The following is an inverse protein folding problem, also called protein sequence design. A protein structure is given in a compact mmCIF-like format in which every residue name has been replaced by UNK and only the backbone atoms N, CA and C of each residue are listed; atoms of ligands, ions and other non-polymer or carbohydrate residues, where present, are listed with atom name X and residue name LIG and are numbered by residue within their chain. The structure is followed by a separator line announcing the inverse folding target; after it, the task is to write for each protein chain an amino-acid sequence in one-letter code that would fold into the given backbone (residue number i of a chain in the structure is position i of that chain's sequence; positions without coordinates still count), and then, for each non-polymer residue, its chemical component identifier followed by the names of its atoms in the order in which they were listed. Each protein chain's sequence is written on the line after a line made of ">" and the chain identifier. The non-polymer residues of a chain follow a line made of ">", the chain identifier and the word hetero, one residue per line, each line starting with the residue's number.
data_IF_793531534639
#
_entry.id   IF_793531534639
#
_cell.length_a   1.000
_cell.length_b   1.000
_cell.length_c   1.000
_cell.angle_alpha   90.00
_cell.angle_beta   90.00
_cell.angle_gamma   90.00
#
_symmetry.space_group_name_H-M   'P 1'
#
loop_
_entity.id
_entity.type
_entity.pdbx_description
1 polymer ?
#
# COMPACT_ATOMS: atom_id res chain seq x y z
N UNK A 1 -13.91 9.77 19.20
CA UNK A 1 -12.83 9.59 18.74
C UNK A 1 -12.01 8.12 18.30
N UNK A 2 -11.78 8.26 16.93
CA UNK A 2 -11.10 6.65 17.21
C UNK A 2 -10.11 6.45 17.31
N UNK A 3 -9.45 4.98 17.54
CA UNK A 3 -8.55 4.54 18.30
C UNK A 3 -7.10 4.52 17.49
N UNK A 4 -7.29 5.02 15.58
CA UNK A 4 -6.20 5.80 15.17
C UNK A 4 -5.88 6.89 14.63
N UNK A 5 -6.98 7.95 15.80
CA UNK A 5 -6.80 9.23 15.55
C UNK A 5 -5.28 9.97 15.63
N UNK A 6 -5.14 10.61 14.43
CA UNK A 6 -3.74 11.37 14.53
C UNK A 6 -2.14 10.38 13.40
N UNK A 7 -2.76 9.23 13.17
CA UNK A 7 -1.97 8.04 12.89
C UNK A 7 -1.93 8.34 11.17
N UNK A 8 -0.86 8.13 10.56
CA UNK A 8 -0.70 7.99 9.04
C UNK A 8 -0.01 6.63 8.74
N UNK A 9 -1.26 5.82 7.68
CA UNK A 9 -1.17 4.28 7.36
C UNK A 9 -0.63 4.70 5.99
N UNK A 10 -0.40 3.77 5.63
CA UNK A 10 0.60 2.95 4.46
C UNK A 10 -0.56 2.60 3.72
N UNK A 11 -1.27 1.96 3.06
CA UNK A 11 -1.72 0.40 2.91
C UNK A 11 -1.58 0.23 1.15
N UNK A 12 -1.27 -0.74 0.97
CA UNK A 12 -0.75 -1.35 -0.48
C UNK A 12 -1.47 -2.49 -0.93
N UNK A 13 -1.93 -2.15 -2.55
CA UNK A 13 -3.18 -3.09 -2.91
C UNK A 13 -4.35 -2.74 -2.19
N UNK A 14 -4.49 -1.20 -1.93
CA UNK A 14 -6.05 -0.65 -1.25
C UNK A 14 -6.43 -0.02 -2.23
N UNK A 15 -6.74 -0.49 -3.56
CA UNK A 15 -7.53 -0.09 -4.19
C UNK A 15 -8.92 -1.08 -4.73
N UNK A 16 -9.09 -2.36 -3.99
CA UNK A 16 -10.17 -2.92 -4.01
C UNK A 16 -10.31 -4.12 -2.80
N UNK A 17 -11.05 -4.85 -2.58
CA UNK A 17 -11.30 -6.00 -1.64
C UNK A 17 -10.70 -5.75 -0.19
N UNK A 18 -9.91 -6.51 0.52
CA UNK A 18 -9.24 -6.25 1.71
C UNK A 18 -8.62 -4.78 2.03
N UNK A 19 -7.75 -4.85 1.07
CA UNK A 19 -7.36 -3.24 1.37
C UNK A 19 -7.70 -2.24 1.49
N UNK A 20 -8.77 -2.37 0.44
CA UNK A 20 -9.97 -1.38 -0.05
C UNK A 20 -10.72 -0.77 1.65
N UNK A 21 -11.44 -1.71 2.40
CA UNK A 21 -12.07 -2.32 3.51
C UNK A 21 -11.03 -2.20 4.40
N UNK A 22 -9.99 -2.08 4.62
CA UNK A 22 -9.09 -1.84 5.63
C UNK A 22 -8.75 -0.19 5.83
N UNK A 23 -8.48 0.33 4.33
CA UNK A 23 -8.27 1.37 4.19
C UNK A 23 -9.49 2.61 4.62
N UNK A 24 -10.81 2.09 4.69
CA UNK A 24 -12.39 2.76 5.16
C UNK A 24 -12.18 2.69 6.41
N UNK A 25 -12.01 1.52 7.10
CA UNK A 25 -11.98 1.13 8.32
C UNK A 25 -10.81 2.05 8.89
N UNK A 26 -9.86 2.07 8.92
CA UNK A 26 -9.25 2.86 9.34
C UNK A 26 -8.70 4.63 8.71
N UNK A 27 -9.35 4.47 8.30
CA UNK A 27 -10.21 6.44 7.88
C UNK A 27 -11.39 6.97 8.72
N UNK A 28 -11.67 6.00 9.29
CA UNK A 28 -13.33 5.69 10.29
C UNK A 28 -12.61 5.96 11.66
N UNK A 29 -11.58 5.44 11.98
CA UNK A 29 -10.65 5.59 13.02
C UNK A 29 -10.08 6.11 12.87
N UNK A 30 -9.75 7.51 12.61
CA UNK A 30 -9.50 8.41 12.54
C UNK A 30 -7.81 8.76 11.42
N UNK A 31 -7.41 7.75 11.22
CA UNK A 31 -6.17 7.66 10.57
C UNK A 31 -6.34 8.20 9.36
N UNK A 32 -4.95 9.31 8.83
CA UNK A 32 -4.61 9.36 7.53
C UNK A 32 -4.28 8.71 6.24
N UNK A 33 -4.64 8.19 5.16
CA UNK A 33 -4.51 7.38 4.51
C UNK A 33 -3.67 7.29 3.26
N UNK A 34 -2.21 6.58 3.05
CA UNK A 34 -1.80 6.41 1.62
C UNK A 34 -2.50 5.42 1.18
N UNK A 35 -3.29 5.56 -0.02
CA UNK A 35 -3.93 4.59 -0.76
C UNK A 35 -3.30 4.31 -1.97
N UNK A 36 -2.25 3.36 -2.23
CA UNK A 36 -1.14 2.52 -2.52
C UNK A 36 -1.74 1.62 -3.61
N UNK A 37 -2.19 1.91 -4.85
CA UNK A 37 -2.58 0.79 -6.24
C UNK A 37 -2.11 0.78 -7.15
N UNK A 38 -1.54 -0.35 -8.10
CA UNK A 38 -0.77 0.04 -9.38
C UNK A 38 -1.99 0.41 -10.27
N UNK A 39 -3.24 -0.09 -9.86
CA UNK A 39 -4.29 -0.99 -11.10
C UNK A 39 -4.48 -1.60 -11.95
N UNK A 40 -3.50 -2.31 -11.29
CA UNK A 40 -3.84 -3.86 -12.03
C UNK A 40 -4.96 -4.75 -11.74
N UNK A 41 -5.10 -5.25 -12.79
CA UNK A 41 -5.85 -7.02 -12.60
C UNK A 41 -5.01 -7.87 -11.66
N UNK A 42 -5.99 -8.37 -10.95
CA UNK A 42 -5.18 -10.20 -9.98
C UNK A 42 -4.62 -10.81 -10.62
N UNK A 43 -3.97 -10.90 -12.40
CA UNK A 43 -3.10 -11.25 -12.63
C UNK A 43 -1.37 -10.24 -12.87
N UNK A 44 -2.27 -9.16 -12.25
CA UNK A 44 -1.01 -8.13 -12.27
C UNK A 44 -0.97 -7.51 -14.12
N UNK A 45 -2.05 -7.63 -14.70
CA UNK A 45 -1.66 -6.68 -16.17
C UNK A 45 -2.91 -5.76 -15.67
N UNK A 46 -3.03 -4.69 -16.81
CA UNK A 46 -3.76 -3.41 -16.69
C UNK A 46 -3.28 -2.37 -15.66
N UNK A 47 -3.69 -1.17 -16.15
CA UNK A 47 -3.35 -0.33 -15.00
C UNK A 47 -4.56 0.45 -14.79
N UNK A 48 -5.62 0.45 -14.06
CA UNK A 48 -6.74 1.45 -13.64
C UNK A 48 -6.31 2.70 -12.64
N UNK A 49 -6.95 4.29 -12.67
CA UNK A 49 -6.97 4.94 -11.20
C UNK A 49 -7.58 4.39 -10.20
N UNK A 50 -7.94 3.15 -9.83
CA UNK A 50 -9.12 2.64 -8.13
C UNK A 50 -8.46 3.50 -7.06
N UNK A 51 -6.97 3.82 -7.06
CA UNK A 51 -6.79 4.04 -5.59
C UNK A 51 -7.77 5.51 -5.79
N UNK A 52 -7.95 5.98 -6.69
CA UNK A 52 -8.93 7.79 -6.35
C UNK A 52 -10.19 7.42 -5.85
N UNK A 53 -10.85 6.53 -6.56
CA UNK A 53 -12.21 5.84 -6.18
C UNK A 53 -12.29 5.72 -4.22
N UNK A 54 -10.91 5.16 -3.94
CA UNK A 54 -11.30 5.03 -2.76
C UNK A 54 -10.81 5.57 -1.70
N UNK A 55 -9.59 7.02 -2.54
CA UNK A 55 -9.71 8.49 -1.54
C UNK A 55 -11.21 8.92 -2.02
N UNK A 56 -11.68 9.07 -3.03
CA UNK A 56 -12.30 9.90 -2.88
C UNK A 56 -14.12 9.28 -2.13
N UNK A 57 -13.90 8.21 -1.60
CA UNK A 57 -14.79 7.57 -0.49
C UNK A 57 -14.38 7.58 0.73
N UNK A 58 -13.21 7.89 1.44
CA UNK A 58 -12.99 8.44 2.10
C UNK A 58 -13.32 9.65 2.63
N UNK A 59 -12.88 10.59 1.49
CA UNK A 59 -13.32 11.81 1.95
C UNK A 59 -14.64 11.93 1.77
N UNK A 60 -15.47 11.47 0.80
CA UNK A 60 -16.97 12.05 1.52
C UNK A 60 -17.19 11.34 2.50
N UNK A 61 -16.57 10.19 2.99
CA UNK A 61 -16.95 10.04 4.82
C UNK A 61 -16.32 11.00 5.64
N UNK A 62 -15.48 11.95 5.57
CA UNK A 62 -15.07 12.83 6.11
C UNK A 62 -13.79 12.58 6.43
N UNK A 63 -13.24 11.55 5.86
CA UNK A 63 -11.68 11.02 6.42
C UNK A 63 -10.48 11.52 5.40
N UNK A 64 -9.63 11.74 5.80
CA UNK A 64 -7.96 12.32 4.75
C UNK A 64 -7.40 11.25 4.35
N UNK A 65 -7.08 11.41 2.58
CA UNK A 65 -6.88 10.40 1.71
C UNK A 65 -6.15 10.86 0.94
N UNK A 66 -4.91 10.06 0.39
CA UNK A 66 -4.12 10.22 -0.94
C UNK A 66 -3.85 9.49 -1.31
N UNK A 67 -3.95 9.26 -2.81
CA UNK A 67 -3.76 8.32 -3.35
C UNK A 67 -1.78 8.20 -4.01
N UNK A 68 -1.57 6.82 -4.54
CA UNK A 68 -0.16 6.56 -4.96
C UNK A 68 -0.40 5.14 -5.49
N UNK A 69 0.52 5.20 -6.93
CA UNK A 69 0.12 4.56 -8.01
C UNK A 69 1.13 3.87 -8.45
N UNK A 70 2.41 3.68 -7.72
CA UNK A 70 3.76 2.80 -7.50
C UNK A 70 3.44 1.51 -7.30
N UNK A 71 3.96 0.79 -8.00
CA UNK A 71 4.52 -1.20 -8.20
C UNK A 71 5.55 -0.89 -6.73
N UNK A 72 5.03 -1.96 -5.90
CA UNK A 72 5.56 -2.84 -4.79
C UNK A 72 6.95 -3.23 -4.86
N UNK A 73 6.83 -3.97 -6.20
CA UNK A 73 8.00 -4.82 -6.97
C UNK A 73 9.43 -4.15 -6.81
N UNK A 74 9.17 -3.00 -7.14
CA UNK A 74 10.74 -2.39 -6.97
C UNK A 74 10.98 -1.60 -5.72
N UNK A 75 12.26 -1.32 -5.45
CA UNK A 75 12.84 -0.77 -4.30
C UNK A 75 12.53 1.41 -4.57
N UNK A 76 12.12 1.45 -5.69
CA UNK A 76 12.31 2.51 -5.79
C UNK A 76 10.43 2.81 -5.60
N UNK A 77 9.61 1.88 -6.30
CA UNK A 77 8.50 2.02 -5.76
C UNK A 77 8.08 2.14 -4.49
N UNK A 78 8.34 1.51 -3.79
CA UNK A 78 8.17 1.42 -1.85
C UNK A 78 9.41 3.07 -1.71
N UNK A 79 9.84 2.86 -2.13
CA UNK A 79 10.35 4.42 -1.99
C UNK A 79 9.47 5.46 -1.95
N UNK A 80 8.66 5.86 -3.35
CA UNK A 80 7.90 6.84 -3.57
C UNK A 80 6.75 6.69 -2.99
N UNK A 81 6.38 5.28 -2.25
CA UNK A 81 5.06 5.06 -1.96
C UNK A 81 5.04 5.74 -0.36
N UNK A 82 6.76 5.57 0.05
CA UNK A 82 6.66 6.14 1.63
C UNK A 82 7.10 7.98 1.59
N UNK A 83 7.58 8.30 0.46
CA UNK A 83 7.59 9.64 -0.02
C UNK A 83 6.09 10.59 -0.04
N UNK A 84 4.97 9.72 -0.64
CA UNK A 84 4.00 9.95 -1.24
C UNK A 84 3.21 10.21 0.59
N UNK A 85 3.80 9.68 1.71
CA UNK A 85 2.72 9.63 3.08
C UNK A 85 3.49 10.98 3.69
N UNK A 86 5.06 11.01 3.40
CA UNK A 86 6.10 11.96 3.95
C UNK A 86 5.56 13.14 3.71
N UNK A 87 5.53 13.74 2.48
CA UNK A 87 4.82 14.83 1.55
C UNK A 87 3.45 15.77 1.58
N UNK A 88 2.46 14.50 2.02
CA UNK A 88 1.63 14.62 2.22
C UNK A 88 1.00 14.74 3.96
N UNK A 89 1.63 13.87 4.78
CA UNK A 89 1.27 14.01 6.19
C UNK A 89 2.32 14.33 7.10
N UNK A 90 3.51 14.69 6.70
CA UNK A 90 5.02 14.58 7.62
C UNK A 90 5.03 13.16 8.73
N UNK A 91 4.71 11.92 7.89
CA UNK A 91 4.69 10.95 8.99
C UNK A 91 4.08 9.58 8.66
N UNK A 92 4.79 8.53 9.06
CA UNK A 92 4.45 7.08 9.07
C UNK A 92 4.42 6.95 10.25
N UNK A 93 2.89 6.27 10.40
CA UNK A 93 2.54 5.35 12.02
C UNK A 93 2.60 3.92 11.89
N UNK A 94 2.10 3.79 10.50
CA UNK A 94 1.54 1.77 10.04
C UNK A 94 1.45 1.75 8.55
N UNK A 95 2.16 0.41 8.20
CA UNK A 95 2.58 -0.01 6.77
C UNK A 95 1.81 -1.62 7.19
N UNK A 96 1.09 -1.91 5.99
CA UNK A 96 -0.13 -2.28 5.49
C UNK A 96 0.28 -3.23 4.35
N UNK A 97 1.61 -3.85 4.56
CA UNK A 97 1.80 -4.65 3.00
C UNK A 97 0.98 -5.91 2.63
N UNK A 98 -0.39 -5.25 1.81
CA UNK A 98 -1.44 -5.57 1.18
C UNK A 98 -1.67 -6.50 -0.16
N UNK A 99 -0.97 -5.06 -1.01
CA UNK A 99 -0.62 -5.76 -2.01
C UNK A 99 -0.15 -7.25 -2.74
N UNK A 100 -0.92 -7.95 -3.17
CA UNK A 100 -0.67 -9.27 -4.08
C UNK A 100 -1.58 -9.68 -5.55
N UNK A 101 -0.67 -10.74 -6.03
CA UNK A 101 -0.75 -10.81 -7.62
C UNK A 101 -1.02 -12.31 -7.77
N UNK A 102 -1.90 -12.65 -8.12
CA UNK A 102 -2.10 -14.45 -8.62
C UNK A 102 -1.75 -15.22 -10.03
N UNK A 103 -0.62 -15.76 -9.89
CA UNK A 103 -0.41 -16.73 -11.17
C UNK A 103 -0.21 -17.87 -11.21
N UNK A 104 -1.41 -19.03 -10.26
CA UNK A 104 -1.89 -19.61 -10.17
C UNK A 104 -1.85 -20.78 -12.00
N UNK A 105 -0.56 -21.99 -11.19
CA UNK A 105 0.05 -22.30 -12.36
C UNK A 105 0.19 -23.95 -11.98
N UNK A 106 0.18 -25.24 -12.37
CA UNK A 106 0.69 -26.28 -11.64
C UNK A 106 2.49 -26.06 -12.11
N UNK A 107 2.98 -26.51 -11.35
CA UNK A 107 4.25 -26.38 -11.22
C UNK A 107 5.34 -26.93 -12.29
N UNK A 108 4.75 -27.78 -13.41
CA UNK A 108 5.27 -28.56 -14.29
C UNK A 108 4.22 -27.36 -15.80
N UNK A 109 3.85 -26.71 -15.46
CA UNK A 109 3.26 -25.68 -16.73
C UNK A 109 3.59 -24.07 -16.47
N UNK A 110 4.17 -23.98 -14.98
CA UNK A 110 4.86 -22.30 -14.82
C UNK A 110 5.76 -22.09 -15.13
N UNK A 111 6.17 -20.86 -15.89
CA UNK A 111 7.05 -20.55 -16.55
C UNK A 111 7.81 -19.17 -15.34
N UNK A 112 9.24 -19.42 -15.45
CA UNK A 112 10.34 -18.68 -14.58
C UNK A 112 9.72 -17.45 -14.52
N UNK A 113 9.65 -16.37 -15.56
CA UNK A 113 8.49 -15.26 -15.73
C UNK A 113 6.85 -14.95 -13.96
N UNK A 114 6.41 -16.46 -14.33
CA UNK A 114 5.31 -16.58 -13.25
C UNK A 114 5.35 -16.42 -12.05
N UNK A 115 7.11 -17.16 -11.32
CA UNK A 115 7.29 -17.18 -10.43
C UNK A 115 8.09 -15.77 -9.75
N UNK A 116 9.19 -15.75 -10.88
CA UNK A 116 9.79 -14.27 -10.78
C UNK A 116 8.78 -13.19 -10.16
N UNK A 117 7.27 -12.89 -10.95
CA UNK A 117 6.32 -11.78 -10.38
C UNK A 117 5.88 -11.96 -9.20
N UNK A 118 5.56 -13.10 -8.47
CA UNK A 118 5.03 -13.44 -7.26
C UNK A 118 5.99 -13.43 -6.44
N UNK A 119 7.22 -13.68 -6.62
CA UNK A 119 8.21 -13.26 -5.77
C UNK A 119 8.26 -11.67 -5.64
N UNK A 120 8.39 -10.75 -6.87
CA UNK A 120 9.08 -9.75 -6.38
C UNK A 120 7.88 -9.20 -5.78
N UNK A 121 6.84 -9.09 -6.49
CA UNK A 121 5.08 -8.52 -5.61
C UNK A 121 5.01 -9.08 -3.99
N UNK A 122 5.12 -9.94 -4.11
CA UNK A 122 4.57 -10.98 -2.17
C UNK A 122 6.09 -10.91 -1.65
N UNK A 123 7.38 -10.81 -1.78
CA UNK A 123 8.55 -11.19 -0.98
C UNK A 123 8.65 -9.76 -1.02
N UNK A 124 10.13 -9.96 -2.36
CA UNK A 124 10.68 -8.42 -2.33
C UNK A 124 9.74 -6.88 -2.05
N UNK A 125 8.54 -7.01 -2.09
CA UNK A 125 7.48 -5.93 -2.53
C UNK A 125 7.47 -5.74 -0.95
N UNK A 126 7.51 -6.84 0.54
CA UNK A 126 7.45 -6.39 1.87
C UNK A 126 8.79 -5.90 2.42
N UNK A 127 9.52 -5.89 1.56
CA UNK A 127 10.94 -5.51 1.97
C UNK A 127 11.08 -4.23 1.39
N UNK A 128 10.15 -3.61 -0.04
CA UNK A 128 10.76 -2.19 -0.52
C UNK A 128 9.87 -1.48 0.10
N UNK A 129 8.64 -1.98 0.87
CA UNK A 129 7.81 -0.54 1.51
C UNK A 129 8.00 -0.63 2.68
N UNK A 130 8.63 -1.48 3.46
CA UNK A 130 8.93 -1.87 5.19
C UNK A 130 10.00 -1.21 5.39
N UNK A 131 11.28 -1.74 4.30
CA UNK A 131 12.33 -0.96 4.64
C UNK A 131 12.24 0.81 5.00
N UNK A 132 12.07 1.43 4.26
CA UNK A 132 11.67 3.18 3.99
C UNK A 132 11.17 3.56 5.87
N UNK A 133 10.35 2.66 5.83
CA UNK A 133 9.44 2.46 7.02
C UNK A 133 10.52 2.67 8.30
N UNK A 134 10.91 1.77 8.52
CA UNK A 134 11.74 0.84 9.73
C UNK A 134 13.11 2.00 9.56
N UNK A 135 13.58 2.71 8.35
CA UNK A 135 14.84 3.59 8.74
C UNK A 135 14.16 5.06 9.24
N UNK A 136 12.92 5.29 9.09
CA UNK A 136 12.36 6.50 9.26
C UNK A 136 12.24 6.60 10.90
N UNK A 137 11.24 5.26 11.68
CA UNK A 137 10.93 5.00 12.79
C UNK A 137 12.30 4.98 13.50
N UNK A 138 13.54 4.22 13.60
CA UNK A 138 14.83 4.12 14.11
C UNK A 138 15.56 5.71 13.91
N UNK A 139 15.49 6.18 12.57
CA UNK A 139 15.97 7.67 12.65
C UNK A 139 14.86 8.81 13.68
N UNK A 140 13.90 9.24 13.47
CA UNK A 140 12.99 9.89 14.06
C UNK A 140 12.77 9.73 15.55
N UNK A 141 13.26 8.38 16.32
CA UNK A 141 13.09 7.75 17.76
C UNK A 141 11.32 7.56 17.84
N UNK A 142 10.71 7.65 16.98
CA UNK A 142 9.18 7.29 17.52
C UNK A 142 8.42 6.41 18.07
N UNK A 143 9.05 5.26 18.26
CA UNK A 143 8.65 4.56 19.12
C UNK A 143 9.08 4.57 20.81
N UNK A 144 9.25 5.62 20.79
CA UNK A 144 9.85 5.98 22.72
C UNK A 144 8.74 7.81 22.91
#
# INVERSE_FOLDING_TARGET
>A
MGILNNKVAIITGAGRGIGMETALLFAKEGAKIVVNDLGANPDGSGHEKIADEVVAEIKALGGDAVANYDSVDSYKGGMNIFSTAMDAYGAVDIVINNAGILRDKTLFNMEESDWDAIMAVHLKGHFNCTQPFVRYIRETNRLN
#
